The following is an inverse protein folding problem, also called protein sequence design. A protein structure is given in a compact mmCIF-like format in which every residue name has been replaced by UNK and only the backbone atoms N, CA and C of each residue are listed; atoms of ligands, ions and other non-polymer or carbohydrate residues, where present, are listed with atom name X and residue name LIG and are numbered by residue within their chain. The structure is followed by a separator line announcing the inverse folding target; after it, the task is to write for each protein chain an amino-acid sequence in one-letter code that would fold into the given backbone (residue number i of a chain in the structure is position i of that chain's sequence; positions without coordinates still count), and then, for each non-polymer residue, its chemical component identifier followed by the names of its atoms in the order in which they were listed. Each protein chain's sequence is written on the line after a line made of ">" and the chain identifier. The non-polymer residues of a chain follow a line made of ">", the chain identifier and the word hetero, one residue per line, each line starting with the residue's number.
data_IF_674282954168
#
_entry.id   IF_674282954168
#
_cell.length_a   1.000
_cell.length_b   1.000
_cell.length_c   1.000
_cell.angle_alpha   90.00
_cell.angle_beta   90.00
_cell.angle_gamma   90.00
#
_symmetry.space_group_name_H-M   'P 1'
#
loop_
_entity.id
_entity.type
_entity.pdbx_description
1 polymer ?
#
# COMPACT_ATOMS: atom_id res chain seq x y z
N UNK A 1 -47.47 17.14 90.57
CA UNK A 1 -46.58 17.70 90.30
C UNK A 1 -46.27 16.89 88.91
N UNK A 2 -45.99 16.67 87.98
CA UNK A 2 -45.52 15.71 86.87
C UNK A 2 -44.38 16.91 85.95
N UNK A 3 -43.47 16.21 86.41
CA UNK A 3 -42.16 17.04 85.87
C UNK A 3 -41.72 16.24 84.28
N UNK A 4 -41.27 17.28 83.55
CA UNK A 4 -41.51 16.46 82.09
C UNK A 4 -40.20 16.77 81.48
N UNK A 5 -39.49 15.33 81.21
CA UNK A 5 -38.77 15.20 81.03
C UNK A 5 -38.53 15.42 79.05
N UNK A 6 -37.49 16.75 77.99
CA UNK A 6 -37.40 16.92 77.70
C UNK A 6 -36.26 16.32 76.87
N UNK A 7 -36.45 14.98 76.38
CA UNK A 7 -35.09 14.52 75.51
C UNK A 7 -34.75 15.09 74.06
N UNK A 8 -33.39 15.89 74.72
CA UNK A 8 -32.80 16.44 73.02
C UNK A 8 -32.03 15.46 72.42
N UNK A 9 -32.85 15.38 71.23
CA UNK A 9 -31.63 14.03 70.44
C UNK A 9 -30.82 15.12 69.29
N UNK A 10 -29.30 15.02 69.41
CA UNK A 10 -28.52 15.15 69.22
C UNK A 10 -28.41 14.76 67.50
N UNK A 11 -28.57 15.30 66.28
CA UNK A 11 -28.60 14.64 65.09
C UNK A 11 -26.83 14.59 65.00
N UNK A 12 -26.36 13.45 64.77
CA UNK A 12 -25.20 13.92 64.28
C UNK A 12 -25.00 14.00 62.66
N UNK A 13 -24.51 14.49 62.32
CA UNK A 13 -24.72 14.49 60.78
C UNK A 13 -23.37 14.25 60.51
N UNK A 14 -23.14 13.20 59.70
CA UNK A 14 -21.86 12.50 59.25
C UNK A 14 -21.72 13.10 57.77
N UNK A 15 -20.76 14.09 57.47
CA UNK A 15 -20.67 14.89 56.26
C UNK A 15 -19.57 13.51 55.50
N UNK A 16 -19.56 12.77 54.57
CA UNK A 16 -19.31 11.91 53.90
C UNK A 16 -18.14 12.72 52.88
N UNK A 17 -17.14 13.19 53.07
CA UNK A 17 -16.00 13.76 52.14
C UNK A 17 -15.64 12.39 50.90
N UNK A 18 -16.20 12.78 50.03
CA UNK A 18 -15.75 12.33 49.02
C UNK A 18 -14.92 12.83 48.29
N UNK A 19 -13.90 11.87 48.69
CA UNK A 19 -12.14 11.91 48.19
C UNK A 19 -12.09 11.66 46.25
N UNK A 20 -12.58 12.91 45.73
CA UNK A 20 -12.72 12.54 43.99
C UNK A 20 -10.84 12.77 43.84
N UNK A 21 -10.40 11.29 43.66
CA UNK A 21 -9.20 11.01 42.76
C UNK A 21 -9.09 12.02 41.56
N UNK A 22 -7.95 12.18 41.25
CA UNK A 22 -7.40 12.56 39.98
C UNK A 22 -8.40 11.92 39.02
N UNK A 23 -9.39 12.85 38.41
CA UNK A 23 -10.23 12.19 37.28
C UNK A 23 -9.07 11.94 35.81
N UNK A 24 -8.75 10.97 35.56
CA UNK A 24 -7.89 10.38 34.23
C UNK A 24 -8.56 10.98 33.21
N UNK A 25 -7.88 11.56 31.95
CA UNK A 25 -8.12 12.49 30.97
C UNK A 25 -9.46 11.52 30.61
N UNK A 26 -10.48 12.33 29.73
CA UNK A 26 -11.64 12.03 29.05
C UNK A 26 -11.18 10.85 27.91
N UNK A 27 -12.12 10.45 27.31
CA UNK A 27 -12.11 9.57 26.03
C UNK A 27 -11.99 11.01 25.14
N UNK A 28 -12.91 12.01 25.49
CA UNK A 28 -12.74 13.15 24.47
C UNK A 28 -11.67 13.84 24.67
N UNK A 29 -10.97 14.15 25.60
CA UNK A 29 -9.94 14.61 25.86
C UNK A 29 -8.38 13.57 24.66
N UNK A 30 -8.57 12.40 24.96
CA UNK A 30 -7.52 11.16 24.75
C UNK A 30 -7.58 11.29 23.09
N UNK A 31 -9.06 11.29 22.58
CA UNK A 31 -8.62 11.75 20.95
C UNK A 31 -8.93 13.28 20.77
N UNK A 32 -8.72 13.55 20.74
CA UNK A 32 -8.13 15.62 21.03
C UNK A 32 -7.03 15.05 20.49
N UNK A 33 -6.64 14.78 21.42
CA UNK A 33 -4.98 14.72 21.92
C UNK A 33 -4.11 14.08 20.35
N UNK A 34 -4.91 12.52 19.98
CA UNK A 34 -4.57 11.73 18.81
C UNK A 34 -4.96 12.69 17.23
N UNK A 35 -5.66 13.21 17.65
CA UNK A 35 -5.83 14.26 16.06
C UNK A 35 -4.96 15.21 16.41
N UNK A 36 -4.50 16.55 17.28
CA UNK A 36 -3.53 17.23 16.82
C UNK A 36 -2.22 16.53 17.02
N UNK A 37 -1.93 15.57 17.11
CA UNK A 37 -0.82 14.45 16.69
C UNK A 37 -0.06 14.06 15.46
N UNK A 38 -1.33 14.23 14.23
CA UNK A 38 -1.30 14.15 13.34
C UNK A 38 -0.54 15.15 12.40
N UNK A 39 0.83 14.80 12.21
CA UNK A 39 1.92 15.33 11.30
C UNK A 39 1.98 15.72 9.87
N UNK A 40 1.80 14.57 9.00
CA UNK A 40 0.93 14.38 8.16
C UNK A 40 -0.01 13.31 7.31
N UNK A 41 -0.66 13.71 6.25
CA UNK A 41 -1.57 12.81 5.33
C UNK A 41 -1.21 12.33 4.17
N UNK A 42 -1.19 11.30 3.75
CA UNK A 42 -0.69 11.13 2.08
C UNK A 42 -1.95 10.19 1.76
N UNK A 43 -2.18 10.47 0.36
CA UNK A 43 -1.67 11.31 -0.79
C UNK A 43 -2.00 13.05 0.17
N UNK A 44 -0.96 14.12 -0.70
CA UNK A 44 -1.10 15.85 -0.31
C UNK A 44 -2.56 15.79 -0.86
N UNK A 45 -2.82 16.66 -0.54
CA UNK A 45 -3.49 17.84 -1.11
C UNK A 45 -3.47 18.24 -2.96
N UNK A 46 -4.92 17.91 -3.54
CA UNK A 46 -4.73 17.61 -4.92
C UNK A 46 -3.62 16.67 -5.57
N UNK A 47 -3.32 15.67 -4.81
CA UNK A 47 -1.85 14.88 -5.83
C UNK A 47 -3.27 14.23 -6.84
N UNK A 48 -2.16 13.96 -7.84
CA UNK A 48 -2.59 12.33 -8.53
C UNK A 48 -1.87 11.24 -7.98
N UNK A 49 -2.88 10.57 -7.76
CA UNK A 49 -2.47 8.87 -7.08
C UNK A 49 -3.15 7.78 -8.22
N UNK A 50 -2.54 6.94 -8.03
CA UNK A 50 -3.22 5.34 -8.39
C UNK A 50 -4.22 5.08 -8.28
N UNK A 51 -5.16 4.00 -8.51
CA UNK A 51 -6.10 3.70 -7.81
C UNK A 51 -6.31 2.75 -6.51
N UNK A 52 -4.75 2.41 -6.47
CA UNK A 52 -4.51 1.58 -5.03
C UNK A 52 -3.93 2.43 -4.26
N UNK A 53 -3.68 3.09 -4.02
CA UNK A 53 -3.05 4.06 -3.42
C UNK A 53 -3.16 4.60 -1.77
N UNK A 54 -2.76 3.46 -0.82
CA UNK A 54 -3.50 4.13 0.47
C UNK A 54 -3.47 5.28 1.00
N UNK A 55 -4.15 5.48 1.83
CA UNK A 55 -3.86 6.82 2.94
C UNK A 55 -2.91 6.37 4.30
N UNK A 56 -2.14 7.53 3.99
CA UNK A 56 -0.81 6.95 5.22
C UNK A 56 -1.07 8.09 6.23
N UNK A 57 -0.76 7.92 7.26
CA UNK A 57 -0.92 8.80 8.30
C UNK A 57 0.47 9.04 9.10
N UNK A 58 1.16 10.14 9.42
CA UNK A 58 2.63 9.82 10.02
C UNK A 58 1.52 10.91 11.22
N UNK A 59 1.88 10.11 12.47
CA UNK A 59 1.72 11.23 13.74
C UNK A 59 3.30 11.85 14.27
N UNK A 60 3.44 12.72 14.76
CA UNK A 60 4.23 13.81 15.46
C UNK A 60 5.41 12.59 16.33
N UNK A 61 4.78 11.87 17.08
CA UNK A 61 5.24 11.29 17.74
C UNK A 61 4.95 9.58 18.07
N UNK A 62 5.42 8.56 18.51
CA UNK A 62 4.87 7.43 18.78
C UNK A 62 3.60 7.09 19.58
N UNK A 63 3.44 5.65 18.91
CA UNK A 63 1.37 6.18 19.57
C UNK A 63 1.69 4.70 20.43
N UNK A 64 1.16 5.24 21.43
CA UNK A 64 1.34 4.43 22.83
C UNK A 64 -0.04 3.41 22.24
N UNK A 65 -1.09 3.83 21.98
CA UNK A 65 -2.52 2.76 22.16
C UNK A 65 -2.69 2.80 20.31
N UNK A 66 -3.02 2.10 19.70
CA UNK A 66 -2.85 2.07 18.22
C UNK A 66 -4.24 1.87 18.12
N UNK A 67 -5.06 1.48 18.95
CA UNK A 67 -6.73 0.95 18.39
C UNK A 67 -7.25 2.36 19.11
N UNK A 68 -7.04 3.28 20.23
CA UNK A 68 -7.45 4.52 20.20
C UNK A 68 -6.96 5.79 19.35
N UNK A 69 -5.68 5.39 18.86
CA UNK A 69 -5.64 6.38 18.01
C UNK A 69 -6.45 6.12 16.58
N UNK A 70 -6.74 5.11 16.13
CA UNK A 70 -7.39 4.59 14.75
C UNK A 70 -8.91 5.00 15.15
N UNK A 71 -9.30 5.03 15.94
CA UNK A 71 -10.69 5.27 16.44
C UNK A 71 -10.87 6.79 16.46
N UNK A 72 -9.78 7.86 17.03
CA UNK A 72 -9.67 9.06 17.13
C UNK A 72 -9.22 9.60 15.82
N UNK A 73 -8.78 8.75 14.56
CA UNK A 73 -8.79 10.06 13.61
C UNK A 73 -9.82 9.55 12.85
N UNK A 74 -10.10 8.55 12.64
CA UNK A 74 -11.56 8.06 11.99
C UNK A 74 -11.56 8.44 10.57
N UNK A 75 -10.96 7.80 9.44
CA UNK A 75 -11.19 7.65 8.25
C UNK A 75 -12.32 8.04 7.58
N UNK A 76 -12.94 8.93 6.61
CA UNK A 76 -14.17 8.90 6.30
C UNK A 76 -13.52 9.05 5.08
N UNK A 77 -14.17 8.86 3.81
CA UNK A 77 -14.00 9.06 1.92
C UNK A 77 -15.60 9.47 1.47
N UNK A 78 -15.29 10.40 0.40
CA UNK A 78 -16.68 10.52 -0.83
C UNK A 78 -15.70 10.23 -1.96
N UNK A 79 -16.40 9.13 -3.00
CA UNK A 79 -17.14 7.79 -2.69
C UNK A 79 -16.64 7.21 -0.97
N UNK A 80 -17.88 6.88 -0.61
CA UNK A 80 -17.67 6.11 0.70
C UNK A 80 -16.84 4.34 0.60
N UNK A 81 -15.93 4.67 1.18
CA UNK A 81 -15.27 3.11 1.38
C UNK A 81 -15.01 2.96 2.44
N UNK A 82 -14.91 1.05 2.72
CA UNK A 82 -14.55 0.65 3.65
C UNK A 82 -12.93 0.34 3.60
N UNK A 83 -12.48 -0.36 4.78
CA UNK A 83 -10.69 -0.41 4.65
C UNK A 83 -9.95 -1.11 5.98
N UNK A 84 -8.75 -0.91 6.21
CA UNK A 84 -7.95 -1.81 7.30
C UNK A 84 -6.90 -0.68 7.75
N UNK A 85 -6.50 -0.37 8.85
CA UNK A 85 -5.65 -0.05 9.62
C UNK A 85 -4.27 -1.11 9.73
N UNK A 86 -3.27 -0.56 8.88
CA UNK A 86 -1.14 -1.32 9.19
C UNK A 86 -0.94 -0.50 9.44
N UNK A 87 -0.06 -0.67 10.95
CA UNK A 87 0.69 0.00 11.08
C UNK A 87 1.85 -0.29 10.71
N UNK A 88 2.88 0.43 9.93
CA UNK A 88 4.54 0.52 9.21
C UNK A 88 5.60 0.09 10.10
N UNK A 89 4.86 1.45 11.45
CA UNK A 89 6.05 1.36 12.21
C UNK A 89 5.14 1.91 13.79
N UNK A 90 5.86 2.69 14.89
CA UNK A 90 5.28 3.68 16.01
C UNK A 90 4.11 4.37 15.39
N UNK A 91 4.84 5.33 14.41
CA UNK A 91 4.41 6.50 14.36
C UNK A 91 3.63 6.80 13.17
N UNK A 92 3.56 5.51 12.26
CA UNK A 92 2.89 5.33 11.07
C UNK A 92 1.61 5.04 10.52
N UNK A 93 0.81 4.70 10.43
CA UNK A 93 -0.04 4.03 9.95
C UNK A 93 -0.94 4.32 8.70
N UNK A 94 -1.15 3.12 8.28
CA UNK A 94 -2.06 3.31 6.64
C UNK A 94 -3.39 2.93 6.91
N UNK A 95 -4.02 3.32 6.06
CA UNK A 95 -5.36 2.57 5.43
C UNK A 95 -5.74 1.84 4.62
N UNK A 96 -5.71 0.71 4.26
CA UNK A 96 -6.14 0.63 2.93
C UNK A 96 -7.25 0.13 2.58
N UNK A 97 -7.51 0.88 1.45
CA UNK A 97 -9.27 0.25 1.06
C UNK A 97 -9.57 -1.11 0.77
N UNK A 98 -11.11 -1.50 1.52
CA UNK A 98 -10.92 -2.69 0.68
C UNK A 98 -11.16 -2.64 -0.74
N UNK A 99 -11.48 -1.90 -1.25
CA UNK A 99 -11.39 -1.92 -3.25
C UNK A 99 -10.52 -0.78 -3.61
N UNK A 100 -10.37 -1.18 -4.99
CA UNK A 100 -9.57 0.46 -5.30
C UNK A 100 -10.40 1.75 -5.61
N UNK A 101 -9.87 2.59 -5.26
CA UNK A 101 -10.59 3.96 -5.56
C UNK A 101 -11.39 4.10 -7.43
N UNK A 102 -12.12 4.87 -7.45
CA UNK A 102 -12.34 4.82 -8.84
C UNK A 102 -11.50 5.63 -9.72
N UNK A 103 -11.42 5.65 -10.75
CA UNK A 103 -10.62 6.04 -11.79
C UNK A 103 -11.09 7.12 -11.68
N UNK A 104 -10.23 8.40 -12.54
CA UNK A 104 -10.39 9.29 -12.87
C UNK A 104 -11.82 10.29 -11.86
N UNK A 105 -11.40 9.82 -10.80
CA UNK A 105 -12.02 10.48 -9.42
C UNK A 105 -11.25 11.71 -8.48
N UNK A 106 -12.19 12.72 -8.00
CA UNK A 106 -11.88 13.30 -7.17
C UNK A 106 -12.31 12.70 -5.79
N UNK A 107 -11.33 11.90 -4.53
CA UNK A 107 -11.42 11.73 -3.28
C UNK A 107 -11.92 12.80 -2.73
N UNK A 108 -12.84 13.27 -1.97
CA UNK A 108 -12.67 13.61 -0.77
C UNK A 108 -12.51 13.08 0.60
N UNK A 109 -11.42 13.54 1.46
CA UNK A 109 -11.22 12.82 2.84
C UNK A 109 -11.27 13.75 3.70
N UNK A 110 -11.49 12.75 5.05
CA UNK A 110 -11.59 13.22 6.46
C UNK A 110 -10.82 12.53 7.20
N UNK A 111 -9.75 12.81 7.94
CA UNK A 111 -8.87 12.45 8.78
C UNK A 111 -8.49 12.64 10.22
N UNK A 112 -9.68 12.52 11.08
CA UNK A 112 -9.89 13.12 12.31
C UNK A 112 -10.76 14.11 12.47
N UNK A 113 -9.88 15.53 12.57
CA UNK A 113 -10.11 16.81 12.19
C UNK A 113 -9.58 17.28 10.72
N UNK A 114 -8.98 16.65 10.04
CA UNK A 114 -8.52 17.02 8.89
C UNK A 114 -9.34 16.58 7.26
N UNK A 115 -9.63 17.98 6.73
CA UNK A 115 -9.98 17.70 5.30
C UNK A 115 -9.17 18.24 4.37
N UNK A 116 -9.06 16.74 3.55
CA UNK A 116 -8.16 16.91 2.41
C UNK A 116 -8.76 16.07 1.26
N UNK A 117 -8.06 16.21 -0.15
CA UNK A 117 -8.85 15.60 -1.11
C UNK A 117 -7.57 15.10 -2.03
N UNK A 118 -7.32 14.31 -2.52
CA UNK A 118 -6.94 13.73 -3.86
C UNK A 118 -7.25 13.41 -5.39
N UNK A 119 -6.74 13.27 -6.01
CA UNK A 119 -7.35 12.21 -7.34
C UNK A 119 -6.71 11.58 -7.58
N UNK A 120 -7.49 10.27 -8.39
CA UNK A 120 -6.79 9.15 -9.22
C UNK A 120 -6.87 9.44 -10.64
N UNK A 121 -6.17 9.26 -11.06
CA UNK A 121 -5.38 8.65 -12.45
C UNK A 121 -5.97 7.57 -13.10
N UNK A 122 -5.87 7.43 -14.70
CA UNK A 122 -6.55 6.35 -15.47
C UNK A 122 -6.26 4.95 -14.49
N UNK A 123 -6.83 3.74 -14.04
CA UNK A 123 -6.99 2.19 -13.70
C UNK A 123 -5.59 1.93 -13.97
N UNK A 124 -4.46 1.96 -13.78
CA UNK A 124 -3.31 0.90 -14.40
C UNK A 124 -3.12 -0.06 -13.62
N UNK A 125 -3.57 -1.32 -14.39
CA UNK A 125 -3.12 -2.46 -13.40
C UNK A 125 -2.23 -3.56 -14.08
N UNK A 126 -1.00 -3.68 -13.81
CA UNK A 126 -0.14 -4.77 -14.01
C UNK A 126 -0.53 -5.58 -13.20
N UNK A 127 -0.60 -7.26 -14.31
CA UNK A 127 -0.54 -8.43 -13.58
C UNK A 127 0.56 -9.22 -14.33
N UNK A 128 1.44 -9.76 -13.22
CA UNK A 128 2.35 -10.85 -13.42
C UNK A 128 1.45 -12.18 -12.91
N UNK A 129 1.76 -13.14 -14.06
CA UNK A 129 1.62 -14.55 -14.13
C UNK A 129 2.27 -15.67 -14.34
N UNK A 130 2.92 -15.75 -13.05
CA UNK A 130 4.29 -16.63 -12.77
C UNK A 130 4.41 -17.89 -13.64
N UNK A 131 3.51 -18.50 -13.50
CA UNK A 131 3.48 -19.77 -14.51
C UNK A 131 3.61 -19.21 -16.22
N UNK A 132 2.87 -18.64 -16.89
CA UNK A 132 2.66 -17.64 -17.76
C UNK A 132 3.65 -16.95 -18.25
N UNK A 133 5.13 -16.70 -17.56
CA UNK A 133 5.52 -15.64 -18.08
C UNK A 133 5.40 -14.50 -18.68
N UNK A 134 4.54 -13.92 -18.01
CA UNK A 134 3.94 -12.88 -18.60
C UNK A 134 3.52 -11.47 -17.63
N UNK A 135 3.86 -10.11 -18.18
CA UNK A 135 3.24 -9.16 -17.11
C UNK A 135 2.39 -8.63 -18.54
N UNK A 136 0.73 -8.51 -17.29
CA UNK A 136 0.09 -7.70 -18.88
C UNK A 136 -0.58 -6.70 -18.31
N UNK A 137 -0.46 -5.61 -19.14
CA UNK A 137 -1.25 -4.53 -18.49
C UNK A 137 -2.87 -4.02 -19.20
N UNK A 138 -3.27 -3.10 -17.90
CA UNK A 138 -4.73 -2.89 -18.82
C UNK A 138 -4.88 -1.28 -17.99
N UNK A 139 -4.96 -0.24 -19.02
CA UNK A 139 -5.90 0.91 -18.80
C UNK A 139 -7.22 1.45 -18.70
N UNK A 140 -7.50 1.49 -17.27
CA UNK A 140 -9.13 1.28 -17.43
C UNK A 140 -9.66 0.36 -18.00
N UNK A 141 -9.38 -0.75 -17.47
CA UNK A 141 -9.87 -2.24 -17.86
C UNK A 141 -9.80 -2.29 -19.48
N UNK A 142 -9.00 -1.95 -19.90
CA UNK A 142 -8.73 -2.63 -21.48
C UNK A 142 -7.30 -2.85 -21.44
N UNK A 143 -6.85 -3.68 -22.15
CA UNK A 143 -5.21 -4.36 -22.14
C UNK A 143 -4.82 -3.23 -23.33
N UNK A 144 -3.43 -2.66 -22.50
CA UNK A 144 -3.07 -1.27 -22.93
C UNK A 144 -1.62 -1.73 -23.14
N UNK A 145 -0.74 -0.80 -23.90
CA UNK A 145 1.01 -1.20 -24.37
C UNK A 145 1.26 -1.70 -25.60
N UNK A 146 2.50 -1.25 -26.12
CA UNK A 146 2.64 -1.76 -27.39
C UNK A 146 2.68 -3.38 -27.38
N UNK A 147 2.72 -4.00 -28.95
CA UNK A 147 3.30 -5.44 -28.69
C UNK A 147 4.55 -5.46 -28.60
N UNK A 148 5.25 -6.35 -27.57
CA UNK A 148 6.39 -6.28 -27.44
C UNK A 148 7.36 -6.92 -28.81
N UNK A 149 9.21 -5.75 -28.33
CA UNK A 149 9.48 -6.05 -29.89
C UNK A 149 9.96 -7.65 -29.75
N UNK A 150 10.44 -8.36 -28.76
CA UNK A 150 10.76 -9.24 -28.62
C UNK A 150 10.49 -10.43 -29.73
N UNK A 151 11.09 -11.37 -30.68
CA UNK A 151 11.12 -12.50 -31.50
C UNK A 151 10.41 -13.68 -30.76
N UNK A 152 9.72 -14.13 -31.73
CA UNK A 152 9.23 -15.58 -30.99
C UNK A 152 10.41 -16.21 -30.75
N UNK A 153 10.69 -17.53 -29.89
CA UNK A 153 9.80 -18.12 -28.55
C UNK A 153 9.18 -17.15 -27.50
N UNK A 154 9.67 -15.80 -27.29
CA UNK A 154 9.52 -15.41 -26.17
C UNK A 154 8.51 -14.90 -26.04
N UNK A 155 7.17 -14.49 -27.10
CA UNK A 155 6.19 -14.23 -26.76
C UNK A 155 4.60 -15.26 -27.23
N UNK A 156 5.08 -16.26 -27.45
CA UNK A 156 4.57 -17.01 -27.71
C UNK A 156 3.55 -17.79 -25.97
N UNK A 157 2.11 -17.72 -26.15
CA UNK A 157 1.08 -17.70 -26.82
C UNK A 157 1.08 -15.89 -27.67
N UNK A 158 0.77 -15.03 -27.09
CA UNK A 158 0.54 -13.84 -27.03
C UNK A 158 1.35 -12.94 -28.29
N UNK A 159 1.46 -13.78 -29.14
CA UNK A 159 2.51 -13.11 -30.05
C UNK A 159 1.50 -12.11 -30.92
N UNK A 160 2.16 -10.47 -30.35
CA UNK A 160 1.33 -9.17 -31.13
C UNK A 160 0.05 -8.88 -30.72
N UNK A 161 0.04 -9.56 -29.18
CA UNK A 161 -0.49 -9.06 -28.74
C UNK A 161 -0.50 -7.92 -27.47
N UNK A 162 -1.40 -6.55 -27.87
CA UNK A 162 -1.02 -5.26 -27.11
C UNK A 162 -0.98 -5.44 -25.53
N UNK A 163 -0.19 -4.80 -24.49
CA UNK A 163 -0.16 -4.88 -23.07
C UNK A 163 -0.19 -6.36 -22.94
N UNK A 164 0.01 -6.94 -23.56
CA UNK A 164 1.23 -8.60 -22.87
C UNK A 164 2.30 -8.77 -23.23
N UNK A 165 3.47 -8.39 -21.93
CA UNK A 165 4.80 -8.32 -22.13
C UNK A 165 5.58 -9.76 -21.31
N UNK A 166 6.18 -10.28 -22.32
CA UNK A 166 6.92 -11.49 -21.73
C UNK A 166 7.86 -11.17 -20.99
N UNK A 167 7.84 -11.97 -20.05
CA UNK A 167 8.37 -11.28 -18.24
C UNK A 167 9.14 -12.77 -17.52
N UNK A 168 9.93 -12.76 -16.74
CA UNK A 168 10.67 -13.60 -15.91
C UNK A 168 10.33 -12.99 -14.66
N UNK A 169 9.95 -14.04 -13.47
CA UNK A 169 10.01 -13.71 -12.46
C UNK A 169 11.36 -14.49 -11.39
N UNK A 170 10.79 -14.51 -10.31
CA UNK A 170 11.65 -15.22 -9.19
C UNK A 170 11.95 -16.74 -9.52
N UNK A 171 12.76 -17.09 -9.43
CA UNK A 171 13.65 -18.58 -9.82
C UNK A 171 12.69 -19.42 -8.60
N UNK A 172 12.90 -20.95 -8.64
CA UNK A 172 12.24 -21.93 -7.24
C UNK A 172 12.93 -21.62 -5.88
N UNK A 173 14.04 -20.84 -6.08
CA UNK A 173 14.52 -20.70 -5.03
C UNK A 173 14.38 -19.09 -4.20
N UNK A 174 13.70 -18.39 -4.84
CA UNK A 174 13.63 -16.79 -4.46
C UNK A 174 12.39 -16.63 -5.30
N UNK A 175 11.50 -17.32 -5.23
CA UNK A 175 9.79 -16.73 -6.08
C UNK A 175 9.37 -15.47 -5.83
N UNK A 176 8.70 -15.27 -6.28
CA UNK A 176 7.89 -13.92 -6.60
C UNK A 176 6.97 -14.33 -5.84
N UNK A 177 6.32 -13.76 -4.64
CA UNK A 177 5.70 -13.87 -3.92
C UNK A 177 4.27 -13.32 -4.05
N UNK A 178 3.07 -14.33 -4.59
CA UNK A 178 1.75 -13.63 -5.09
C UNK A 178 1.34 -12.86 -4.09
N UNK A 179 0.40 -12.22 -4.71
CA UNK A 179 -0.45 -11.35 -3.90
C UNK A 179 -0.69 -9.71 -4.64
N UNK A 180 -0.93 -9.20 -3.53
CA UNK A 180 -1.67 -7.50 -4.80
C UNK A 180 -0.81 -6.58 -4.06
N UNK A 181 -0.15 -5.82 -4.79
CA UNK A 181 1.00 -4.91 -4.15
C UNK A 181 0.22 -3.88 -4.86
N UNK A 182 1.01 -2.43 -4.41
CA UNK A 182 1.00 -1.06 -4.40
C UNK A 182 2.21 -0.48 -5.01
N UNK A 183 2.01 0.08 -6.24
CA UNK A 183 3.44 0.60 -6.54
C UNK A 183 3.74 1.60 -5.52
N UNK A 184 5.15 1.83 -4.68
CA UNK A 184 5.95 2.85 -3.73
C UNK A 184 6.29 3.73 -4.59
N UNK A 185 7.10 3.47 -5.56
CA UNK A 185 8.38 4.47 -6.09
C UNK A 185 8.59 4.37 -7.68
N UNK A 186 8.63 5.18 -7.95
CA UNK A 186 9.40 5.19 -9.71
C UNK A 186 11.07 5.92 -9.62
N UNK A 187 11.91 4.36 -9.74
CA UNK A 187 13.08 5.14 -9.91
C UNK A 187 13.92 4.75 -11.33
N UNK A 188 14.31 5.99 -12.22
CA UNK A 188 14.88 6.02 -13.36
C UNK A 188 15.98 4.83 -13.32
N UNK A 189 16.80 4.94 -12.61
CA UNK A 189 17.94 4.24 -11.78
C UNK A 189 18.33 3.78 -10.67
N UNK A 190 18.74 2.59 -10.38
CA UNK A 190 18.68 2.44 -9.02
C UNK A 190 19.63 1.21 -9.07
N UNK A 191 20.88 1.01 -7.73
CA UNK A 191 21.63 -0.11 -7.77
C UNK A 191 20.92 -1.32 -7.01
N UNK A 192 20.74 -2.12 -7.56
CA UNK A 192 19.98 -3.16 -7.06
C UNK A 192 21.55 -4.05 -6.43
N UNK A 193 21.56 -4.15 -5.02
CA UNK A 193 22.35 -4.66 -4.49
C UNK A 193 22.15 -5.86 -3.84
N UNK A 194 22.81 -6.92 -3.99
CA UNK A 194 21.97 -8.65 -3.15
C UNK A 194 22.11 -8.34 -1.82
N UNK A 195 23.09 -7.98 -1.58
CA UNK A 195 23.47 -7.48 0.39
C UNK A 195 22.26 -7.27 0.72
N UNK A 196 21.56 -6.31 0.74
CA UNK A 196 19.82 -5.71 1.42
C UNK A 196 19.39 -6.61 1.44
N UNK A 197 19.11 -7.95 0.39
CA UNK A 197 18.34 -9.19 0.90
C UNK A 197 18.48 -10.27 2.02
N UNK A 198 20.51 -10.18 1.92
CA UNK A 198 21.20 -11.40 2.54
C UNK A 198 21.95 -11.68 1.72
N UNK A 199 22.37 -11.68 0.76
CA UNK A 199 23.02 -12.45 -0.31
C UNK A 199 24.47 -11.76 -0.26
N UNK A 200 25.94 -11.89 0.32
CA UNK A 200 26.77 -11.45 -0.23
C UNK A 200 26.86 -11.09 -1.50
N UNK A 201 27.29 -9.86 -2.12
CA UNK A 201 27.94 -9.57 -3.59
C UNK A 201 28.47 -10.28 -4.15
N UNK A 202 29.45 -11.02 -3.50
CA UNK A 202 30.71 -12.37 -3.47
C UNK A 202 30.08 -13.60 -3.80
N UNK A 203 28.65 -13.79 -3.47
CA UNK A 203 27.86 -14.77 -3.53
C UNK A 203 28.10 -15.72 -4.50
N UNK A 204 27.45 -17.12 -5.06
CA UNK A 204 27.76 -17.72 -6.51
C UNK A 204 26.32 -16.68 -6.99
N UNK A 205 25.19 -16.54 -5.92
CA UNK A 205 23.92 -16.10 -6.25
C UNK A 205 24.21 -14.32 -6.00
N UNK A 206 25.18 -13.86 -5.70
CA UNK A 206 25.48 -12.19 -5.53
C UNK A 206 25.48 -11.75 -6.35
N UNK A 207 24.66 -10.32 -6.23
CA UNK A 207 24.81 -9.62 -7.48
C UNK A 207 24.72 -7.43 -7.15
N UNK A 208 25.57 -7.01 -7.96
CA UNK A 208 25.47 -5.36 -7.97
C UNK A 208 25.16 -5.25 -9.30
N UNK A 209 24.14 -4.48 -9.38
CA UNK A 209 23.39 -4.12 -10.94
C UNK A 209 22.73 -2.67 -10.97
N UNK A 210 23.33 -1.95 -12.10
CA UNK A 210 22.35 -0.88 -12.14
C UNK A 210 21.05 -1.24 -13.10
N UNK A 211 20.26 -0.80 -12.64
CA UNK A 211 18.67 -1.15 -13.11
C UNK A 211 18.25 0.11 -13.45
N UNK A 212 17.88 -0.06 -14.93
CA UNK A 212 16.75 1.21 -15.31
C UNK A 212 15.30 0.91 -14.54
N UNK A 213 14.77 1.89 -14.88
CA UNK A 213 12.92 2.11 -14.94
C UNK A 213 12.24 0.87 -14.54
N UNK A 214 12.60 1.33 -12.90
CA UNK A 214 12.60 0.43 -11.52
C UNK A 214 11.43 1.00 -11.11
N UNK A 215 10.19 -0.02 -10.60
CA UNK A 215 8.86 0.55 -10.48
C UNK A 215 9.43 -0.42 -9.44
N UNK A 216 8.90 0.09 -7.59
CA UNK A 216 9.03 -0.18 -6.84
C UNK A 216 7.72 -0.77 -5.97
N UNK A 217 7.57 -2.33 -5.78
CA UNK A 217 6.31 -2.39 -5.10
C UNK A 217 6.35 -3.19 -3.78
N UNK A 218 6.96 -3.22 -3.11
CA UNK A 218 7.51 -3.09 -1.73
C UNK A 218 8.48 -2.26 -1.31
N UNK A 219 8.34 -2.27 0.22
CA UNK A 219 9.88 -1.81 0.99
C UNK A 219 10.96 -2.91 0.85
N UNK A 220 10.41 -3.79 0.63
CA UNK A 220 11.67 -5.09 0.83
C UNK A 220 12.23 -5.10 -0.08
N UNK A 221 12.05 -4.50 -1.54
CA UNK A 221 13.22 -4.31 -3.13
C UNK A 221 12.61 -5.17 -3.81
N UNK A 222 11.23 -5.52 -3.81
CA UNK A 222 10.44 -6.25 -5.29
C UNK A 222 10.18 -5.05 -6.22
N UNK A 223 10.35 -5.45 -6.96
CA UNK A 223 10.72 -4.59 -8.38
C UNK A 223 10.00 -4.87 -9.63
N UNK A 224 9.07 -3.82 -10.84
CA UNK A 224 9.10 -4.48 -11.91
C UNK A 224 9.76 -3.70 -12.45
N UNK A 225 10.97 -4.08 -13.30
CA UNK A 225 12.22 -3.29 -13.92
C UNK A 225 12.62 -3.43 -15.34
N UNK A 226 13.55 -3.22 -16.28
CA UNK A 226 14.52 -3.80 -16.95
C UNK A 226 15.42 -4.58 -16.71
N UNK A 227 15.80 -5.83 -17.31
CA UNK A 227 16.37 -6.85 -17.14
C UNK A 227 17.34 -7.14 -18.67
N UNK A 228 18.22 -5.97 -19.37
CA UNK A 228 18.72 -6.44 -20.86
C UNK A 228 19.44 -7.83 -20.58
N UNK A 229 20.12 -8.30 -19.63
CA UNK A 229 20.61 -9.54 -19.00
C UNK A 229 19.82 -10.86 -19.03
N UNK A 230 18.46 -10.76 -18.83
CA UNK A 230 17.49 -11.73 -18.45
C UNK A 230 17.01 -11.79 -19.95
N UNK A 231 16.78 -11.09 -21.19
CA UNK A 231 16.03 -11.37 -22.34
C UNK A 231 16.06 -12.43 -22.88
N UNK A 232 16.93 -13.49 -22.41
CA UNK A 232 16.71 -14.58 -23.41
C UNK A 232 15.85 -15.54 -22.51
N UNK A 233 15.55 -15.36 -21.38
CA UNK A 233 14.50 -16.24 -20.56
C UNK A 233 13.05 -15.32 -20.74
N UNK A 234 12.90 -14.58 -21.42
CA UNK A 234 12.03 -13.61 -20.89
C UNK A 234 10.81 -14.50 -21.66
N UNK A 235 9.58 -14.26 -20.86
CA UNK A 235 8.49 -15.19 -21.69
C UNK A 235 8.26 -16.70 -21.61
N UNK A 236 9.58 -17.39 -21.16
CA UNK A 236 9.64 -18.59 -21.05
C UNK A 236 9.94 -18.84 -19.58
N UNK A 237 11.02 -18.32 -18.98
CA UNK A 237 11.91 -19.02 -17.95
C UNK A 237 11.95 -18.24 -16.55
N UNK A 238 11.74 -18.32 -15.70
CA UNK A 238 11.61 -17.53 -14.31
C UNK A 238 13.25 -17.86 -13.67
N UNK A 239 13.90 -16.70 -14.01
CA UNK A 239 15.11 -16.12 -13.78
C UNK A 239 15.66 -15.75 -12.42
N UNK A 240 14.90 -14.54 -11.92
CA UNK A 240 15.51 -13.84 -10.89
C UNK A 240 15.55 -14.24 -9.65
N UNK A 241 15.38 -12.88 -8.69
CA UNK A 241 15.75 -13.00 -7.42
C UNK A 241 14.50 -12.46 -6.82
N UNK A 242 13.18 -12.55 -7.71
CA UNK A 242 12.02 -12.66 -7.01
C UNK A 242 11.59 -11.53 -7.85
N UNK A 243 12.39 -10.28 -8.61
CA UNK A 243 11.61 -9.40 -9.21
C UNK A 243 10.91 -9.87 -10.65
N UNK A 244 10.05 -8.62 -10.88
CA UNK A 244 9.42 -9.21 -12.15
C UNK A 244 10.17 -8.40 -13.40
N UNK A 245 10.95 -9.01 -14.00
CA UNK A 245 11.87 -8.82 -14.96
C UNK A 245 11.28 -8.46 -16.32
N UNK A 246 11.22 -7.35 -16.77
CA UNK A 246 10.91 -6.78 -18.08
C UNK A 246 12.26 -6.79 -19.61
N UNK A 247 11.59 -6.40 -20.64
CA UNK A 247 12.26 -6.29 -21.50
C UNK A 247 12.81 -4.50 -21.13
N UNK A 248 13.88 -4.05 -22.08
CA UNK A 248 14.25 -2.52 -21.58
C UNK A 248 13.18 -1.38 -22.32
N UNK A 249 12.96 -2.25 -23.42
CA UNK A 249 11.49 -1.30 -24.06
C UNK A 249 10.20 -1.48 -23.25
N UNK A 250 9.76 -2.79 -22.80
CA UNK A 250 8.44 -2.90 -22.23
C UNK A 250 8.38 -2.40 -20.92
N UNK A 251 9.93 -2.48 -19.82
CA UNK A 251 10.11 -1.54 -18.65
C UNK A 251 9.87 0.06 -18.71
N UNK A 252 10.47 0.20 -19.92
CA UNK A 252 10.10 1.96 -20.23
C UNK A 252 8.90 2.02 -20.60
N UNK A 253 8.41 1.65 -21.12
CA UNK A 253 6.42 1.95 -21.67
C UNK A 253 6.06 2.05 -20.02
N UNK A 254 6.05 0.64 -19.64
CA UNK A 254 5.36 0.17 -18.36
C UNK A 254 5.48 1.63 -16.80
N UNK A 255 7.24 1.62 -16.72
CA UNK A 255 7.34 2.76 -16.13
C UNK A 255 7.20 4.54 -16.32
N UNK A 256 6.87 4.59 -17.75
CA UNK A 256 6.08 5.80 -17.89
C UNK A 256 4.86 6.06 -18.06
N UNK A 257 4.11 4.94 -17.87
CA UNK A 257 2.23 4.75 -17.80
C UNK A 257 2.02 4.44 -16.66
N UNK A 258 2.32 3.71 -15.59
CA UNK A 258 2.33 3.47 -14.19
C UNK A 258 2.53 4.62 -12.79
N UNK A 259 1.17 4.93 -12.07
CA UNK A 259 1.18 6.14 -11.17
C UNK A 259 1.95 5.33 -9.93
N UNK A 260 2.68 5.89 -8.94
CA UNK A 260 2.48 6.10 -7.44
C UNK A 260 1.54 5.79 -6.97
N UNK A 261 1.15 4.15 -6.05
CA UNK A 261 -0.35 3.59 -6.27
C UNK A 261 -1.47 3.21 -6.76
N UNK A 262 -0.88 2.48 -7.84
CA UNK A 262 -1.00 1.75 -8.76
C UNK A 262 -1.00 0.27 -8.43
N UNK A 263 -2.32 -0.96 -8.87
CA UNK A 263 -1.96 -1.86 -8.09
C UNK A 263 -1.33 -2.99 -9.08
N UNK A 264 -0.07 -3.19 -8.35
CA UNK A 264 0.78 -4.82 -9.50
C UNK A 264 -0.06 -5.78 -8.80
N UNK A 265 -0.59 -7.09 -9.40
CA UNK A 265 -1.15 -8.01 -9.08
C UNK A 265 -0.09 -9.53 -9.55
N UNK A 266 1.01 -10.12 -8.46
CA UNK A 266 1.34 -11.38 -8.71
C UNK A 266 0.51 -12.78 -8.53
N UNK A 267 0.02 -13.18 -9.70
CA UNK A 267 -0.46 -14.89 -9.31
C UNK A 267 0.17 -16.03 -9.75
N UNK A 268 0.35 -17.12 -9.57
CA UNK A 268 0.48 -18.23 -9.89
C UNK A 268 0.02 -18.42 -11.35
N UNK A 269 -0.70 -18.35 -12.07
CA UNK A 269 -1.76 -18.48 -13.44
C UNK A 269 -2.76 -17.57 -13.96
N UNK A 270 -2.55 -17.24 -14.96
CA UNK A 270 -3.77 -16.42 -15.83
C UNK A 270 -5.55 -16.44 -15.51
N UNK A 271 -5.82 -17.76 -15.02
CA UNK A 271 -7.30 -17.62 -14.61
C UNK A 271 -7.70 -17.13 -13.96
N UNK A 272 -7.46 -16.27 -13.11
CA UNK A 272 -7.99 -15.51 -12.28
C UNK A 272 -7.99 -13.70 -11.98
N UNK A 273 -8.66 -13.10 -13.09
CA UNK A 273 -7.93 -11.76 -12.60
C UNK A 273 -9.51 -11.33 -12.61
N UNK A 274 -9.04 -10.70 -10.87
CA UNK A 274 -10.16 -9.67 -10.01
C UNK A 274 -11.03 -9.01 -11.04
N UNK A 275 -11.93 -9.22 -11.65
CA UNK A 275 -12.79 -8.03 -12.56
C UNK A 275 -12.74 -6.71 -11.17
N UNK A 276 -12.05 -5.47 -11.90
CA UNK A 276 -12.66 -4.67 -10.90
C UNK A 276 -14.06 -4.27 -11.70
N UNK A 277 -14.90 -3.98 -10.27
CA UNK A 277 -16.31 -3.84 -10.08
C UNK A 277 -16.59 -2.82 -10.53
N UNK A 278 -17.30 -2.86 -11.82
CA UNK A 278 -17.44 -1.87 -12.29
C UNK A 278 -18.65 -1.40 -11.65
N UNK A 279 -19.04 -0.15 -10.81
CA UNK A 279 -20.19 -0.16 -10.20
C UNK A 279 -20.45 1.51 -10.42
#
# INVERSE_FOLDING_TARGET
>A
MRQVVRCVLAAMVMTASVVAGPAGPSVAAVNQSYRSAIASVLPTRDAVVGVAHPMVVTFSGPVADRHLAERAIGIKSVPAMTGKFEWLDNEVVQWVPDRFWPAHSTVALSVGSLSTNFQTGPAVIGVASISDHTFTVSVDGVEAGPPSALPSPHHRPHWGESGVFPASMGRPDYPTPVGTYTVLAKERDVVMDSSSVGIPVDAPDGYLLDVEYAVRITSRGLFVHSAPWAVNSLGHENVSHGCVSLSPEDAEWYFNTVNVGDPVIVRENSLEVPRAVSG
#
